data_IF_749631744166
#
_entry.id   IF_749631744166
#
_cell.length_a   1.000
_cell.length_b   1.000
_cell.length_c   1.000
_cell.angle_alpha   90.00
_cell.angle_beta   90.00
_cell.angle_gamma   90.00
#
_symmetry.space_group_name_H-M   'P 1'
#
loop_
_entity.id
_entity.type
_entity.pdbx_description
1 polymer ?
#
# COMPACT_ATOMS: atom_id res chain seq x y z
N UNK A 1 -12.21 34.30 36.92
CA UNK A 1 -11.47 34.16 38.04
C UNK A 1 -10.98 32.20 37.61
N UNK A 2 -11.32 32.25 37.41
CA UNK A 2 -11.10 30.22 36.56
C UNK A 2 -9.74 29.58 36.21
N UNK A 3 -9.40 30.67 35.46
CA UNK A 3 -7.77 30.52 35.06
C UNK A 3 -6.63 30.87 35.80
N UNK A 4 -6.45 32.15 37.04
CA UNK A 4 -6.07 32.34 38.25
C UNK A 4 -5.98 31.33 38.67
N UNK A 5 -7.05 30.37 39.04
CA UNK A 5 -7.19 29.42 39.73
C UNK A 5 -6.79 28.23 39.17
N UNK A 6 -6.35 27.81 38.69
CA UNK A 6 -6.24 26.67 37.76
C UNK A 6 -4.40 27.09 37.76
N UNK A 7 -3.50 28.48 37.57
CA UNK A 7 -2.94 28.48 37.40
C UNK A 7 -2.12 28.75 39.04
N UNK A 8 -2.73 29.21 39.97
CA UNK A 8 -2.36 28.92 41.57
C UNK A 8 -2.41 27.37 41.64
N UNK A 9 -3.40 26.10 41.17
CA UNK A 9 -3.58 24.74 41.71
C UNK A 9 -1.64 24.31 40.64
N UNK A 10 -1.43 24.84 39.69
CA UNK A 10 -0.26 23.90 38.93
C UNK A 10 1.12 24.32 39.38
N UNK A 11 1.12 25.63 40.37
CA UNK A 11 2.43 26.29 41.21
C UNK A 11 2.39 25.57 42.14
N UNK A 12 1.06 25.52 42.81
CA UNK A 12 1.22 24.99 44.06
C UNK A 12 1.76 22.96 43.99
N UNK A 13 1.16 22.69 42.66
CA UNK A 13 1.31 20.88 42.26
C UNK A 13 3.13 21.21 41.23
N UNK A 14 3.47 22.19 41.39
CA UNK A 14 4.62 22.34 40.45
C UNK A 14 4.53 21.95 39.43
N UNK A 15 3.70 21.80 38.26
CA UNK A 15 3.48 21.53 37.48
C UNK A 15 4.14 22.45 35.99
N UNK A 16 4.40 21.50 34.68
CA UNK A 16 5.00 22.34 34.18
C UNK A 16 6.08 23.31 34.21
N UNK A 17 5.71 24.76 33.95
CA UNK A 17 6.85 25.45 33.86
C UNK A 17 6.74 25.86 35.50
N UNK A 18 6.34 25.14 36.33
CA UNK A 18 6.20 25.42 37.53
C UNK A 18 7.25 24.47 38.27
N UNK A 19 7.61 23.04 37.74
CA UNK A 19 7.97 21.86 38.18
C UNK A 19 9.58 22.63 38.13
N UNK A 20 9.78 22.28 39.51
CA UNK A 20 11.76 22.06 39.77
C UNK A 20 12.71 21.24 39.22
N UNK A 21 12.05 20.25 38.21
CA UNK A 21 12.82 19.60 36.95
C UNK A 21 13.48 20.25 35.89
N UNK A 22 14.14 20.08 35.54
CA UNK A 22 15.12 20.73 34.45
C UNK A 22 13.77 20.18 33.45
N UNK A 23 13.70 21.55 31.99
CA UNK A 23 13.08 21.01 30.70
C UNK A 23 13.93 19.95 30.19
N UNK A 24 12.74 18.83 29.79
CA UNK A 24 12.95 18.00 29.04
C UNK A 24 12.71 18.81 27.51
N UNK A 25 14.09 18.96 26.84
CA UNK A 25 14.40 18.73 25.63
C UNK A 25 13.96 18.13 24.56
N UNK A 26 12.73 18.12 23.47
CA UNK A 26 12.80 17.28 22.69
C UNK A 26 14.12 17.29 21.54
N UNK A 27 14.45 16.15 21.39
CA UNK A 27 15.87 16.36 19.85
C UNK A 27 14.64 15.82 18.97
N UNK A 28 14.78 16.73 17.25
CA UNK A 28 14.17 15.95 16.78
C UNK A 28 15.08 15.76 15.14
N UNK A 29 14.85 14.99 14.80
CA UNK A 29 15.32 14.68 13.85
C UNK A 29 14.72 14.60 12.63
N UNK A 30 14.23 15.95 11.73
CA UNK A 30 13.86 16.55 10.46
C UNK A 30 14.32 15.44 9.23
N UNK A 31 15.52 14.60 9.70
CA UNK A 31 15.74 13.63 8.27
C UNK A 31 16.53 12.75 8.50
N UNK A 32 16.15 11.89 7.90
CA UNK A 32 16.80 10.52 7.95
C UNK A 32 18.35 10.04 6.98
N UNK A 33 19.49 10.64 7.62
CA UNK A 33 20.43 10.39 6.42
C UNK A 33 21.22 9.22 5.85
N UNK A 34 20.40 7.70 6.62
CA UNK A 34 20.54 6.63 5.78
C UNK A 34 19.68 6.07 5.95
N UNK A 35 18.30 6.20 4.86
CA UNK A 35 16.81 5.80 4.59
C UNK A 35 17.16 4.17 4.98
N UNK A 36 17.74 3.09 3.79
CA UNK A 36 18.16 2.21 4.23
C UNK A 36 18.16 1.46 5.45
N UNK A 37 19.71 2.20 6.18
CA UNK A 37 20.32 1.36 7.43
C UNK A 37 18.78 1.29 8.77
N UNK A 38 18.11 2.56 8.11
CA UNK A 38 17.06 3.14 9.24
C UNK A 38 16.18 1.64 8.80
N UNK A 39 15.40 1.80 7.34
CA UNK A 39 14.43 0.55 7.07
C UNK A 39 15.09 -0.59 7.80
N UNK A 40 16.00 -1.03 7.28
CA UNK A 40 16.77 -2.42 7.56
C UNK A 40 16.53 -2.76 9.24
N UNK A 41 16.80 -1.59 10.21
CA UNK A 41 16.89 -1.26 11.96
C UNK A 41 15.17 -1.65 12.15
N UNK A 42 14.54 -1.22 11.70
CA UNK A 42 12.76 -0.83 11.52
C UNK A 42 12.11 -2.37 10.60
N UNK A 43 12.25 -2.58 9.49
CA UNK A 43 11.36 -3.08 9.26
C UNK A 43 10.50 -3.72 9.33
N UNK A 44 8.94 -4.19 9.40
CA UNK A 44 8.17 -4.88 9.63
C UNK A 44 7.87 -4.40 10.90
N UNK A 45 8.56 -4.03 12.15
CA UNK A 45 7.89 -3.46 13.19
C UNK A 45 6.94 -2.92 13.64
N UNK A 46 6.06 -2.44 14.02
CA UNK A 46 5.40 -1.58 15.05
C UNK A 46 5.96 -0.66 15.18
N UNK A 47 6.15 0.60 15.03
CA UNK A 47 6.33 1.36 15.22
C UNK A 47 5.07 2.91 16.14
N UNK A 48 5.27 3.62 16.94
CA UNK A 48 4.09 4.10 17.55
C UNK A 48 4.69 5.11 16.97
N UNK A 49 3.63 5.88 16.49
CA UNK A 49 3.96 7.70 15.63
C UNK A 49 2.59 8.63 15.42
N UNK A 50 3.02 9.67 15.31
CA UNK A 50 2.15 11.01 15.54
C UNK A 50 2.13 11.24 14.01
N UNK A 51 0.75 11.61 13.41
CA UNK A 51 1.20 12.20 12.44
C UNK A 51 0.80 13.46 12.35
N UNK A 52 1.73 14.20 12.11
CA UNK A 52 1.93 16.01 11.55
C UNK A 52 1.50 16.65 10.63
N UNK A 53 1.70 15.84 9.55
CA UNK A 53 0.62 15.84 8.21
C UNK A 53 0.18 14.98 7.15
N UNK A 54 -0.41 15.60 5.99
CA UNK A 54 -0.95 14.93 5.05
C UNK A 54 -0.99 15.26 4.47
N UNK A 55 -0.15 15.01 3.01
CA UNK A 55 0.53 15.48 1.74
C UNK A 55 -0.53 14.96 0.47
N UNK A 56 -1.19 13.85 0.65
CA UNK A 56 -2.31 12.93 -0.06
C UNK A 56 -2.94 12.32 0.84
N UNK A 57 -4.04 11.73 0.14
CA UNK A 57 -4.96 10.50 0.67
C UNK A 57 -3.88 9.59 1.41
N UNK A 58 -3.03 8.91 0.32
CA UNK A 58 -2.12 7.76 0.54
C UNK A 58 -0.35 8.46 0.91
N UNK A 59 -0.24 9.39 1.41
CA UNK A 59 0.62 9.97 2.41
C UNK A 59 1.22 10.84 3.31
N UNK A 60 1.36 10.61 4.16
CA UNK A 60 1.02 10.80 5.75
C UNK A 60 2.90 11.84 5.82
N UNK A 61 3.14 12.83 7.08
CA UNK A 61 4.27 12.74 7.59
C UNK A 61 4.34 12.48 8.99
N UNK A 62 5.14 11.69 9.83
CA UNK A 62 4.82 11.82 10.68
C UNK A 62 5.97 12.03 11.90
N UNK A 63 5.99 11.79 13.15
CA UNK A 63 6.64 11.60 14.00
C UNK A 63 7.19 10.64 14.93
N UNK A 64 7.65 9.57 15.20
CA UNK A 64 7.95 8.21 15.09
C UNK A 64 8.38 8.67 16.82
N UNK A 65 7.80 8.14 17.75
CA UNK A 65 7.79 8.17 19.44
C UNK A 65 9.57 7.80 19.62
N UNK A 66 9.83 8.06 20.40
CA UNK A 66 11.14 7.65 21.35
C UNK A 66 10.95 6.00 21.76
N UNK A 67 10.20 6.37 21.80
CA UNK A 67 10.05 4.41 22.94
C UNK A 67 9.74 3.19 21.71
N UNK A 68 9.41 3.85 20.54
CA UNK A 68 9.51 3.07 19.30
C UNK A 68 11.33 2.81 19.12
N UNK A 69 12.14 3.80 18.78
CA UNK A 69 13.35 3.84 18.14
C UNK A 69 14.12 3.71 19.65
N UNK A 70 15.49 2.67 18.56
CA UNK A 70 16.81 2.56 19.39
C UNK A 70 17.70 3.81 19.95
N UNK A 71 17.44 4.84 19.52
CA UNK A 71 17.59 6.31 19.74
C UNK A 71 18.04 6.80 21.00
N UNK A 72 18.63 8.09 21.42
CA UNK A 72 18.68 8.91 22.17
C UNK A 72 17.48 9.00 23.12
N UNK A 73 17.19 8.98 24.74
CA UNK A 73 15.65 9.41 25.13
C UNK A 73 15.07 10.64 24.69
N UNK A 74 14.11 10.62 24.46
CA UNK A 74 13.33 11.61 23.88
C UNK A 74 13.33 12.58 22.41
N UNK A 75 13.93 11.60 21.52
CA UNK A 75 14.45 11.45 20.41
C UNK A 75 13.19 11.32 19.43
N UNK A 76 12.38 12.19 18.73
CA UNK A 76 11.72 12.27 17.54
C UNK A 76 12.48 12.27 15.68
N UNK A 77 11.72 11.10 15.58
CA UNK A 77 12.01 10.94 13.66
C UNK A 77 11.07 11.32 13.11
N UNK A 78 10.85 12.41 12.42
CA UNK A 78 10.44 12.98 11.27
C UNK A 78 10.33 11.83 10.00
N UNK A 79 9.27 11.67 9.61
CA UNK A 79 9.74 10.74 8.16
C UNK A 79 8.24 11.33 7.03
N UNK A 80 8.21 10.65 6.33
CA UNK A 80 7.34 10.51 5.10
C UNK A 80 7.06 9.09 4.87
N UNK A 81 5.97 8.50 4.91
CA UNK A 81 5.24 7.27 5.03
C UNK A 81 4.11 7.36 3.50
N UNK A 82 4.33 6.47 2.99
CA UNK A 82 3.22 6.36 1.69
C UNK A 82 2.65 5.00 1.98
N UNK A 83 1.55 5.00 2.14
CA UNK A 83 0.53 3.50 2.30
C UNK A 83 1.15 2.31 0.73
N UNK A 84 1.25 1.57 1.82
CA UNK A 84 1.99 0.20 0.75
C UNK A 84 0.71 -0.21 0.14
N UNK A 85 0.46 -0.61 -1.25
CA UNK A 85 -0.96 -1.37 -1.76
C UNK A 85 -1.11 -0.50 -2.59
N UNK A 86 -1.46 0.62 -2.42
CA UNK A 86 -2.65 1.84 -2.79
C UNK A 86 -2.05 2.82 -3.58
N UNK A 87 -2.82 3.70 -4.24
CA UNK A 87 -2.17 5.29 -4.88
C UNK A 87 -3.67 5.97 -4.77
N UNK A 88 -3.87 6.97 -4.09
CA UNK A 88 -4.44 8.02 -4.00
C UNK A 88 -4.46 9.39 -5.05
N UNK A 89 -5.23 9.74 -5.59
CA UNK A 89 -4.70 10.81 -6.66
C UNK A 89 -4.02 11.71 -5.87
N UNK A 90 -2.90 12.41 -6.68
CA UNK A 90 -2.03 13.18 -6.29
C UNK A 90 -2.63 14.87 -6.02
N UNK A 91 -1.80 15.53 -5.03
CA UNK A 91 -2.02 17.00 -5.25
C UNK A 91 -0.87 17.86 -5.68
N UNK A 92 -0.64 18.15 -6.78
CA UNK A 92 0.71 18.88 -7.06
C UNK A 92 0.65 20.72 -6.85
N UNK A 93 2.29 20.82 -7.18
CA UNK A 93 2.24 22.46 -7.14
C UNK A 93 2.88 22.84 -7.95
N UNK A 94 1.70 23.78 -9.40
CA UNK A 94 2.35 24.55 -10.19
C UNK A 94 2.29 25.84 -10.41
N UNK A 95 3.43 26.40 -10.49
CA UNK A 95 3.26 28.15 -10.64
C UNK A 95 2.93 28.74 -9.32
N UNK A 96 3.06 28.19 -8.30
CA UNK A 96 3.02 28.51 -6.93
C UNK A 96 1.43 28.15 -6.35
N UNK A 97 0.36 27.26 -7.62
CA UNK A 97 -1.13 26.87 -7.08
C UNK A 97 -0.92 25.68 -7.25
N UNK A 98 -2.04 25.31 -6.56
CA UNK A 98 -2.38 23.66 -5.65
C UNK A 98 -3.45 23.09 -7.28
N UNK A 99 -2.81 21.98 -7.96
CA UNK A 99 -3.02 21.32 -8.94
C UNK A 99 -3.38 19.85 -8.88
N UNK A 100 -4.84 19.92 -8.08
CA UNK A 100 -4.89 18.37 -7.80
C UNK A 100 -5.56 17.59 -8.48
N UNK A 101 -5.33 16.39 -8.80
CA UNK A 101 -5.75 15.47 -9.38
C UNK A 101 -7.38 15.36 -8.98
N UNK A 102 -8.26 14.71 -10.03
CA UNK A 102 -9.77 14.52 -9.69
C UNK A 102 -9.50 13.67 -8.07
N UNK A 103 -10.67 14.05 -7.31
CA UNK A 103 -10.52 13.48 -5.93
C UNK A 103 -9.96 13.64 -5.15
N UNK A 104 -8.31 14.35 -5.58
CA UNK A 104 -7.47 14.20 -4.96
C UNK A 104 -7.40 15.06 -3.45
N UNK A 105 -8.73 16.18 -3.59
CA UNK A 105 -8.43 16.63 -2.56
C UNK A 105 -9.63 16.23 -1.34
N UNK A 106 -10.25 15.82 -2.26
CA UNK A 106 -11.27 14.99 -0.58
C UNK A 106 -11.02 13.62 -0.85
N UNK A 107 -9.62 12.62 -1.53
CA UNK A 107 -8.80 11.86 -0.48
C UNK A 107 -7.75 12.23 0.80
N UNK A 108 -7.40 13.60 0.51
CA UNK A 108 -6.54 14.39 1.41
C UNK A 108 -7.65 15.06 2.48
N UNK A 109 -8.64 15.54 2.09
CA UNK A 109 -9.86 15.88 3.45
C UNK A 109 -9.83 14.38 4.34
N UNK A 110 -10.19 13.03 3.55
CA UNK A 110 -10.52 11.91 4.21
C UNK A 110 -9.67 11.21 5.03
N UNK A 111 -8.17 11.59 5.06
CA UNK A 111 -7.13 11.00 5.61
C UNK A 111 -7.10 12.14 6.57
N UNK A 112 -7.03 13.14 6.66
CA UNK A 112 -6.90 14.45 7.38
C UNK A 112 -7.98 14.54 8.73
N UNK A 113 -9.41 14.35 8.34
CA UNK A 113 -9.90 14.03 9.29
C UNK A 113 -9.66 13.15 10.23
N UNK A 114 -9.28 12.13 9.75
CA UNK A 114 -9.36 10.97 10.41
C UNK A 114 -7.70 10.84 11.19
N UNK A 115 -6.67 10.88 10.53
CA UNK A 115 -5.54 10.60 11.04
C UNK A 115 -4.83 12.40 11.58
N UNK A 116 -4.88 13.11 11.05
CA UNK A 116 -4.44 14.23 11.41
C UNK A 116 -3.94 14.55 13.17
N UNK A 117 -2.57 14.67 13.42
CA UNK A 117 -2.51 14.60 14.84
C UNK A 117 -3.03 13.55 15.63
N UNK A 118 -3.43 12.41 15.07
CA UNK A 118 -3.64 10.94 15.93
C UNK A 118 -2.11 10.36 16.31
N UNK A 119 -2.50 9.50 16.98
CA UNK A 119 -2.11 8.44 17.66
C UNK A 119 -1.51 6.98 16.01
N UNK A 120 -0.86 6.69 15.64
CA UNK A 120 -1.15 5.67 15.02
C UNK A 120 0.22 4.75 15.20
N UNK A 121 0.10 3.67 14.74
CA UNK A 121 1.38 2.16 14.55
C UNK A 121 1.62 2.49 13.27
N UNK A 122 3.01 2.50 12.63
CA UNK A 122 3.43 2.50 11.35
C UNK A 122 4.01 0.42 11.15
N UNK A 123 3.93 0.22 10.35
CA UNK A 123 4.59 -0.68 9.78
C UNK A 123 5.63 0.07 8.25
N UNK A 124 7.13 -0.27 8.66
CA UNK A 124 7.42 0.24 7.49
C UNK A 124 8.00 -1.35 6.52
N UNK A 125 7.70 -1.13 5.69
CA UNK A 125 7.88 -2.30 4.53
C UNK A 125 8.35 -2.14 3.31
N UNK A 126 8.93 -0.95 2.87
CA UNK A 126 10.20 -0.97 1.90
C UNK A 126 10.67 0.98 1.92
N UNK A 127 11.38 1.28 1.24
CA UNK A 127 11.66 2.52 1.11
C UNK A 127 11.68 2.65 -0.29
N UNK A 128 11.64 3.42 -1.24
CA UNK A 128 11.97 4.42 -2.18
C UNK A 128 12.54 5.79 -2.15
N UNK A 129 13.70 5.78 -2.69
CA UNK A 129 14.53 7.13 -2.78
C UNK A 129 14.41 7.74 -1.10
N UNK A 130 14.09 8.92 -0.64
CA UNK A 130 14.15 9.36 0.41
C UNK A 130 12.79 8.96 1.49
N UNK A 131 11.59 8.23 0.69
CA UNK A 131 9.98 8.02 1.32
C UNK A 131 9.92 6.21 1.56
N UNK A 132 9.50 6.20 2.95
CA UNK A 132 9.20 5.13 3.50
C UNK A 132 8.13 4.52 3.06
N UNK A 133 7.58 3.76 2.53
CA UNK A 133 6.29 2.71 2.21
C UNK A 133 5.60 1.68 3.63
N UNK A 134 5.04 1.52 3.69
CA UNK A 134 3.98 1.21 4.69
C UNK A 134 3.01 1.16 5.15
N UNK A 135 2.05 0.38 5.82
CA UNK A 135 0.92 0.25 6.26
C UNK A 135 1.00 1.98 7.58
N UNK A 136 -0.39 2.61 7.63
CA UNK A 136 -0.89 3.03 8.70
C UNK A 136 -1.70 2.49 9.55
N UNK A 137 -1.58 2.39 10.68
CA UNK A 137 -3.00 1.75 11.65
C UNK A 137 -3.43 2.60 12.71
N UNK A 138 -4.76 2.54 13.00
CA UNK A 138 -5.33 3.26 13.80
C UNK A 138 -5.94 2.44 14.86
N UNK A 139 -6.66 2.60 15.88
CA UNK A 139 -7.48 1.33 17.15
C UNK A 139 -8.81 1.64 16.00
N UNK A 140 -9.17 2.68 15.19
CA UNK A 140 -10.56 2.10 14.77
C UNK A 140 -10.20 2.00 13.41
N UNK A 141 -9.21 1.60 12.69
CA UNK A 141 -9.21 0.12 11.71
C UNK A 141 -7.85 0.99 10.36
N UNK A 142 -7.71 0.20 9.14
CA UNK A 142 -6.50 -0.07 8.39
C UNK A 142 -7.22 1.60 7.51
N UNK A 143 -6.40 2.45 7.19
CA UNK A 143 -7.10 3.78 6.57
C UNK A 143 -7.07 3.36 4.98
N UNK A 144 -5.67 2.55 4.32
CA UNK A 144 -5.95 2.41 3.26
C UNK A 144 -6.85 2.21 2.45
N UNK A 145 -7.21 0.50 3.35
CA UNK A 145 -8.72 0.34 3.49
C UNK A 145 -10.06 0.99 2.92
N UNK A 146 -9.73 2.04 3.97
CA UNK A 146 -10.90 2.68 4.00
C UNK A 146 -10.91 3.63 2.56
N UNK A 147 -9.69 4.12 2.15
CA UNK A 147 -9.76 4.90 0.91
C UNK A 147 -10.08 4.09 -0.44
N UNK A 148 -9.57 2.91 0.11
CA UNK A 148 -10.17 1.91 -1.40
C UNK A 148 -11.75 1.81 -1.43
N UNK A 149 -12.62 1.38 0.05
CA UNK A 149 -13.88 1.44 0.09
C UNK A 149 -14.39 2.48 -0.42
N UNK A 150 -14.25 3.38 -0.11
CA UNK A 150 -14.73 4.49 -0.69
C UNK A 150 -14.45 5.27 -2.02
N UNK A 151 -14.03 4.72 -2.77
CA UNK A 151 -13.01 4.66 -4.13
C UNK A 151 -12.07 5.82 -4.23
N UNK A 152 -11.70 6.52 -3.25
CA UNK A 152 -10.43 7.64 -3.10
C UNK A 152 -9.15 7.18 -3.19
N UNK A 153 -8.99 5.82 -3.40
CA UNK A 153 -7.68 4.94 -3.90
C UNK A 153 -7.93 4.05 -4.85
N UNK A 154 -6.40 3.67 -5.37
CA UNK A 154 -6.38 2.10 -6.49
C UNK A 154 -5.48 1.35 -5.72
N UNK A 155 -5.76 -0.35 -5.51
CA UNK A 155 -4.68 -0.82 -6.12
C UNK A 155 -3.61 -1.20 -6.81
N UNK A 156 -2.22 -0.72 -6.11
CA UNK A 156 -1.24 -1.13 -6.91
C UNK A 156 -0.72 -2.34 -6.85
N UNK A 157 -0.78 -3.23 -7.98
CA UNK A 157 -0.67 -4.92 -7.93
C UNK A 157 0.88 -5.22 -7.79
N UNK A 158 1.45 -4.47 -8.30
CA UNK A 158 3.16 -4.39 -7.88
C UNK A 158 3.67 -4.35 -6.40
N UNK A 159 2.83 -3.49 -5.74
CA UNK A 159 3.11 -2.99 -4.69
C UNK A 159 2.41 -3.57 -3.76
N UNK A 160 1.17 -4.27 -3.96
CA UNK A 160 0.11 -5.33 -2.57
C UNK A 160 1.14 -6.34 -2.18
N UNK A 161 2.37 -7.35 -2.68
CA UNK A 161 2.88 -7.64 -1.76
C UNK A 161 3.53 -7.12 -0.94
N UNK A 162 3.96 -5.72 -0.40
CA UNK A 162 4.93 -5.40 0.28
C UNK A 162 3.96 -5.47 1.50
N UNK A 163 2.81 -5.26 1.40
CA UNK A 163 1.86 -4.96 2.56
C UNK A 163 1.89 -6.88 3.56
N UNK A 164 2.33 -6.03 5.18
CA UNK A 164 2.78 -6.76 5.95
C UNK A 164 1.81 -7.09 6.34
N UNK A 165 0.74 -6.74 7.05
CA UNK A 165 -0.53 -6.85 7.39
C UNK A 165 -1.41 -8.00 7.22
N UNK A 166 -1.52 -8.89 8.16
CA UNK A 166 -1.89 -9.81 8.04
C UNK A 166 -3.62 -9.96 7.56
N UNK A 167 -3.99 -10.49 6.15
CA UNK A 167 -5.73 -10.22 5.48
C UNK A 167 -5.80 -9.00 4.48
N UNK A 168 -4.94 -8.15 4.73
CA UNK A 168 -4.95 -6.50 4.77
C UNK A 168 -5.19 -6.69 2.92
N UNK A 169 -3.80 -7.43 2.39
CA UNK A 169 -4.12 -7.17 1.02
C UNK A 169 -5.02 -7.91 0.19
N UNK A 170 -5.76 -8.88 0.74
CA UNK A 170 -7.06 -9.38 -0.01
C UNK A 170 -7.92 -8.32 0.52
N UNK A 171 -8.06 -7.73 1.97
CA UNK A 171 -9.03 -6.91 1.97
C UNK A 171 -9.34 -5.57 0.85
N UNK A 172 -8.11 -5.12 0.61
CA UNK A 172 -7.97 -4.09 -0.28
C UNK A 172 -8.68 -4.72 -1.77
N UNK A 173 -7.99 -5.60 -2.09
CA UNK A 173 -8.85 -6.26 -3.55
C UNK A 173 -10.09 -6.03 -3.20
N UNK A 174 -10.90 -6.66 -2.12
CA UNK A 174 -12.32 -6.26 -1.74
C UNK A 174 -12.81 -5.39 -2.05
N UNK A 175 -12.03 -4.54 -0.99
CA UNK A 175 -13.10 -2.90 -1.07
C UNK A 175 -12.56 -1.92 -2.20
N UNK A 176 -11.74 -2.56 -3.02
CA UNK A 176 -11.31 -1.97 -4.60
C UNK A 176 -12.72 -2.21 -5.40
N UNK A 177 -13.15 -3.81 -5.32
CA UNK A 177 -14.22 -4.52 -6.01
C UNK A 177 -15.17 -3.67 -5.92
N UNK A 178 -15.66 -3.56 -4.56
CA UNK A 178 -17.05 -3.15 -3.96
C UNK A 178 -17.39 -1.48 -4.62
N UNK A 179 -16.14 -0.45 -4.61
CA UNK A 179 -15.94 0.70 -5.03
C UNK A 179 -16.56 0.71 -6.27
N UNK A 180 -15.50 -0.37 -7.46
CA UNK A 180 -15.66 -0.52 -8.72
C UNK A 180 -17.30 -0.50 -9.03
N UNK A 181 -17.48 -1.58 -8.47
CA UNK A 181 -18.94 -2.27 -8.47
C UNK A 181 -20.03 -0.97 -8.39
N UNK A 182 -19.61 -0.21 -7.42
CA UNK A 182 -20.47 1.07 -7.14
C UNK A 182 -20.39 2.54 -7.78
N UNK A 183 -19.37 2.58 -8.33
CA UNK A 183 -18.74 3.47 -9.45
C UNK A 183 -18.64 4.30 -8.68
N UNK A 184 -17.64 4.65 -7.56
CA UNK A 184 -17.20 5.58 -6.46
C UNK A 184 -16.58 6.52 -6.90
N UNK A 185 -16.25 7.81 -7.17
CA UNK A 185 -15.14 8.60 -7.33
C UNK A 185 -14.39 8.24 -8.19
N UNK A 186 -13.21 8.14 -8.18
CA UNK A 186 -12.22 7.45 -8.82
C UNK A 186 -12.66 6.74 -9.82
N UNK A 187 -13.76 5.48 -9.96
CA UNK A 187 -14.50 4.96 -10.40
C UNK A 187 -15.36 5.61 -11.23
N UNK A 188 -15.92 6.34 -10.59
CA UNK A 188 -17.22 7.06 -11.85
C UNK A 188 -17.07 6.60 -13.37
N UNK A 189 -16.31 6.36 -13.85
CA UNK A 189 -16.12 6.06 -15.20
C UNK A 189 -15.30 4.69 -15.36
N UNK A 190 -15.48 4.12 -14.50
CA UNK A 190 -14.98 2.23 -14.46
C UNK A 190 -16.05 1.81 -15.16
N UNK A 191 -15.14 1.10 -16.80
CA UNK A 191 -15.99 0.46 -17.16
C UNK A 191 -15.35 -1.28 -16.71
N UNK A 192 -16.02 -2.07 -16.84
CA UNK A 192 -15.72 -3.52 -16.66
C UNK A 192 -14.99 -3.98 -17.91
N UNK A 193 -13.53 -4.40 -17.67
CA UNK A 193 -13.05 -4.66 -19.12
C UNK A 193 -13.90 -6.57 -19.42
N UNK A 194 -14.38 -6.52 -20.00
CA UNK A 194 -15.10 -7.41 -20.56
C UNK A 194 -13.80 -8.91 -20.65
N UNK A 195 -13.54 -9.35 -19.48
CA UNK A 195 -13.05 -10.81 -20.15
C UNK A 195 -13.68 -12.07 -20.38
N UNK A 196 -13.35 -11.86 -21.66
CA UNK A 196 -14.26 -12.87 -22.57
C UNK A 196 -13.95 -14.14 -21.92
N UNK A 197 -15.20 -14.19 -20.82
CA UNK A 197 -15.85 -15.45 -20.32
C UNK A 197 -15.72 -16.49 -21.41
N UNK A 198 -14.55 -17.34 -21.50
CA UNK A 198 -14.71 -18.41 -22.18
C UNK A 198 -15.63 -19.89 -21.84
N UNK A 199 -17.13 -18.85 -22.68
CA UNK A 199 -17.91 -20.16 -22.05
C UNK A 199 -17.37 -21.45 -22.45
N UNK A 200 -17.05 -22.59 -21.32
CA UNK A 200 -16.64 -24.22 -22.08
C UNK A 200 -17.96 -24.40 -22.31
N UNK A 201 -18.03 -24.28 -23.41
CA UNK A 201 -19.00 -24.68 -24.47
C UNK A 201 -18.91 -26.19 -24.88
N UNK A 202 -19.65 -27.44 -24.24
CA UNK A 202 -19.26 -28.60 -24.40
C UNK A 202 -17.81 -29.27 -24.63
N UNK A 203 -17.93 -30.46 -23.80
CA UNK A 203 -16.90 -31.35 -23.46
C UNK A 203 -16.78 -31.80 -25.15
N UNK A 204 -15.61 -31.15 -26.11
CA UNK A 204 -15.58 -31.88 -27.55
C UNK A 204 -14.44 -32.83 -27.13
N UNK A 205 -14.62 -33.99 -27.51
CA UNK A 205 -13.90 -35.21 -27.81
C UNK A 205 -12.80 -35.01 -28.50
N UNK A 206 -11.32 -34.93 -27.99
CA UNK A 206 -10.23 -34.80 -28.69
C UNK A 206 -10.36 -35.90 -29.71
N UNK A 207 -10.63 -35.53 -30.90
CA UNK A 207 -10.18 -36.76 -32.45
C UNK A 207 -8.92 -36.45 -32.44
N UNK A 208 -8.02 -37.68 -32.68
CA UNK A 208 -6.93 -37.69 -33.35
C UNK A 208 -6.43 -36.89 -34.60
N UNK A 209 -5.65 -36.24 -34.94
CA UNK A 209 -5.10 -35.24 -36.09
C UNK A 209 -6.06 -33.90 -36.32
N UNK A 210 -6.75 -33.40 -35.94
CA UNK A 210 -7.16 -32.13 -35.60
C UNK A 210 -6.21 -30.83 -34.84
N UNK A 211 -5.80 -29.78 -35.73
CA UNK A 211 -5.30 -28.93 -35.40
C UNK A 211 -6.03 -27.92 -35.37
N UNK A 212 -5.78 -27.26 -34.05
CA UNK A 212 -6.73 -25.99 -33.67
C UNK A 212 -5.45 -25.19 -33.80
N UNK A 213 -6.41 -23.80 -34.24
CA UNK A 213 -5.40 -22.54 -34.11
C UNK A 213 -6.62 -21.66 -33.39
N UNK A 214 -5.45 -20.96 -32.11
CA UNK A 214 -5.98 -20.23 -31.43
C UNK A 214 -4.93 -18.70 -31.44
N UNK A 215 -5.82 -17.89 -31.65
CA UNK A 215 -4.66 -16.00 -31.09
C UNK A 215 -4.38 -15.85 -30.01
N UNK A 216 -3.64 -15.94 -29.18
CA UNK A 216 -2.95 -15.67 -28.03
C UNK A 216 -2.40 -14.50 -28.17
N UNK A 217 -3.82 -13.41 -27.60
CA UNK A 217 -3.44 -11.70 -27.73
C UNK A 217 -2.76 -11.52 -26.34
N UNK A 218 -0.99 -11.38 -26.22
CA UNK A 218 -0.75 -11.13 -25.00
C UNK A 218 -0.05 -9.94 -25.22
N UNK A 219 0.04 -9.06 -24.01
CA UNK A 219 0.41 -7.75 -24.05
C UNK A 219 1.69 -7.96 -23.88
N UNK A 220 2.99 -6.69 -24.61
CA UNK A 220 4.34 -7.03 -24.29
C UNK A 220 5.01 -6.51 -22.99
N UNK A 221 5.59 -8.08 -22.19
CA UNK A 221 6.43 -7.60 -21.19
C UNK A 221 6.94 -8.75 -21.20
N UNK A 222 8.34 -8.72 -21.91
CA UNK A 222 9.21 -9.76 -21.78
C UNK A 222 9.02 -11.20 -21.31
N UNK A 223 8.85 -12.32 -22.13
CA UNK A 223 9.24 -13.94 -21.94
C UNK A 223 10.22 -14.40 -21.93
N UNK A 224 10.58 -15.20 -21.05
CA UNK A 224 12.02 -16.17 -20.97
C UNK A 224 11.31 -17.42 -21.61
N UNK A 225 11.41 -17.90 -22.69
CA UNK A 225 10.36 -19.16 -23.14
C UNK A 225 12.09 -20.22 -22.42
N UNK A 226 11.27 -20.97 -21.43
CA UNK A 226 12.63 -21.99 -21.31
C UNK A 226 11.92 -23.12 -21.98
N UNK A 227 12.43 -23.69 -23.04
CA UNK A 227 12.59 -24.93 -23.55
C UNK A 227 12.86 -26.45 -22.86
N UNK A 228 12.13 -26.94 -22.53
CA UNK A 228 12.41 -28.04 -21.63
C UNK A 228 11.95 -28.98 -22.99
N UNK A 229 13.01 -30.04 -22.96
CA UNK A 229 13.04 -31.31 -23.79
C UNK A 229 12.57 -32.22 -22.93
N UNK A 230 10.95 -32.99 -23.07
CA UNK A 230 11.01 -34.25 -22.77
C UNK A 230 10.75 -35.17 -24.21
N UNK A 231 11.80 -36.23 -24.25
CA UNK A 231 11.11 -37.29 -24.94
C UNK A 231 10.27 -38.43 -24.69
N UNK A 232 9.52 -38.52 -25.27
CA UNK A 232 7.95 -39.63 -24.94
C UNK A 232 8.35 -40.70 -26.25
N UNK A 233 8.43 -41.60 -25.60
CA UNK A 233 8.15 -42.96 -26.38
C UNK A 233 6.61 -43.50 -26.43
N UNK A 234 6.72 -44.13 -27.49
CA UNK A 234 5.17 -44.97 -28.08
C UNK A 234 4.37 -45.44 -26.89
N UNK A 235 3.56 -44.80 -26.36
CA UNK A 235 2.36 -45.72 -25.70
C UNK A 235 1.56 -44.70 -24.73
N UNK A 236 0.52 -44.22 -25.63
CA UNK A 236 -0.23 -43.34 -24.74
C UNK A 236 0.64 -41.97 -24.27
N UNK A 237 -0.47 -40.95 -24.22
CA UNK A 237 -0.85 -40.67 -22.88
C UNK A 237 -1.60 -39.32 -22.48
N UNK A 238 -2.38 -38.50 -21.59
CA UNK A 238 -2.39 -37.37 -21.51
C UNK A 238 -1.44 -35.95 -21.31
N UNK A 239 -2.01 -35.13 -21.96
CA UNK A 239 -1.17 -34.09 -21.90
C UNK A 239 -1.46 -33.09 -20.42
N UNK A 240 -1.14 -32.83 -19.49
CA UNK A 240 -1.59 -31.77 -18.15
C UNK A 240 -0.63 -30.63 -18.69
N UNK A 241 -1.88 -29.70 -18.99
CA UNK A 241 -1.10 -28.19 -19.11
C UNK A 241 -1.58 -27.43 -17.31
N UNK A 242 -0.36 -27.36 -16.86
CA UNK A 242 -0.41 -26.56 -15.30
C UNK A 242 -0.37 -25.52 -15.57
N UNK A 243 -1.33 -24.01 -15.00
CA UNK A 243 -0.99 -22.60 -14.91
C UNK A 243 -0.71 -22.76 -14.19
N UNK A 244 0.47 -21.87 -13.99
CA UNK A 244 0.70 -21.24 -13.09
C UNK A 244 1.07 -19.72 -13.21
N UNK A 245 0.61 -18.68 -12.44
CA UNK A 245 0.06 -17.38 -12.44
C UNK A 245 0.52 -16.19 -13.32
N UNK A 246 1.97 -17.07 -13.87
CA UNK A 246 2.94 -15.78 -14.96
C UNK A 246 3.94 -16.54 -16.11
N UNK A 247 3.47 -17.85 -16.27
CA UNK A 247 4.06 -18.52 -17.66
C UNK A 247 3.21 -18.97 -18.15
N UNK A 248 2.43 -19.15 -19.76
CA UNK A 248 2.54 -19.60 -20.67
C UNK A 248 3.54 -20.33 -21.18
N UNK A 249 3.39 -21.76 -20.60
CA UNK A 249 4.76 -22.79 -21.27
C UNK A 249 3.59 -23.35 -22.41
N UNK A 250 4.48 -23.02 -23.50
CA UNK A 250 3.86 -23.40 -25.12
C UNK A 250 5.01 -24.34 -25.31
N UNK A 251 4.62 -26.04 -25.18
CA UNK A 251 4.57 -27.24 -25.77
C UNK A 251 4.63 -27.08 -27.10
N UNK A 252 5.43 -26.73 -27.99
CA UNK A 252 5.45 -27.06 -29.31
C UNK A 252 6.10 -28.68 -29.52
N UNK A 253 5.41 -29.42 -29.76
CA UNK A 253 5.35 -30.62 -30.19
C UNK A 253 5.61 -31.25 -31.50
N UNK A 254 6.84 -31.53 -32.22
CA UNK A 254 7.26 -32.22 -33.64
C UNK A 254 7.38 -33.52 -32.96
N UNK A 255 6.02 -34.27 -33.75
CA UNK A 255 5.67 -35.84 -34.65
C UNK A 255 6.38 -36.08 -35.31
N UNK A 256 7.65 -36.56 -35.07
CA UNK A 256 8.20 -37.46 -36.07
C UNK A 256 7.62 -38.52 -36.29
#
# INVERSE_FOLDING_TARGET
KQLVTAQEQAKSLGKGRWSPNLPVTREILWSVENTRSFFESYKNRPLKAVVENVRDGCSVQVFILPESLNEKPNTFVYVTVTMSGIKSPSIRYEDGKIVPDAWGLDALFFTESRLLQRDVTILLESVFNQTFVGSILHPNGNIAELLLRHGLAHCIDWNLNLVSVPGAAEAYKIAERLAKEKRLRVFENYQPTQTPEVHADSHQTVVPGKIFSGIVSARPTLFVILFIWTHIGESGHQIYMRHTDNLICVYLLRVI
#
